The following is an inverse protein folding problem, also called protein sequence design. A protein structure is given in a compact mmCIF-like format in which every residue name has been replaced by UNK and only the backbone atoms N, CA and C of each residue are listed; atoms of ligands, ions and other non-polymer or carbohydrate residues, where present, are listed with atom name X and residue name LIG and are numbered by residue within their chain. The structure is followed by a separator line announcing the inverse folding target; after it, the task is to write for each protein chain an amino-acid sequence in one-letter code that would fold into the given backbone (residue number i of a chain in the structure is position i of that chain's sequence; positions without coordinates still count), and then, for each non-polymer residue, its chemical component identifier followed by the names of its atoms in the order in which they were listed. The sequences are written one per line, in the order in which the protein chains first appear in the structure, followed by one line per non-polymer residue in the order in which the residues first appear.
data_IF_764588155440
#
_entry.id   IF_764588155440
#
_cell.length_a   1.000
_cell.length_b   1.000
_cell.length_c   1.000
_cell.angle_alpha   90.00
_cell.angle_beta   90.00
_cell.angle_gamma   90.00
#
_symmetry.space_group_name_H-M   'P 1'
#
loop_
_entity.id
_entity.type
_entity.pdbx_description
1 polymer ?
#
# COMPACT_ATOMS: atom_id res chain seq x y z
N UNK A 1 35.04 -12.06 -53.91
CA UNK A 1 33.51 -11.89 -54.11
C UNK A 1 33.07 -13.40 -53.24
N UNK A 2 33.06 -13.17 -51.99
CA UNK A 2 31.92 -14.12 -51.32
C UNK A 2 30.60 -14.06 -51.52
N UNK A 3 30.06 -15.33 -52.08
CA UNK A 3 28.20 -15.59 -51.99
C UNK A 3 28.33 -16.47 -50.51
N UNK A 4 27.31 -15.70 -50.25
CA UNK A 4 26.02 -16.35 -49.09
C UNK A 4 25.10 -17.25 -49.66
N UNK A 5 24.85 -18.37 -49.01
CA UNK A 5 23.91 -19.23 -49.58
C UNK A 5 22.64 -18.92 -48.71
N UNK A 6 22.48 -18.19 -48.04
CA UNK A 6 21.01 -17.72 -47.15
C UNK A 6 21.03 -16.86 -46.76
N UNK A 7 20.21 -15.94 -46.90
CA UNK A 7 19.86 -14.77 -46.04
C UNK A 7 19.67 -14.91 -44.71
N UNK A 8 18.88 -15.98 -44.11
CA UNK A 8 19.34 -16.10 -42.49
C UNK A 8 20.16 -16.54 -41.80
N UNK A 9 21.80 -16.80 -42.53
CA UNK A 9 22.98 -16.22 -41.68
C UNK A 9 23.32 -14.42 -41.19
N UNK A 10 22.31 -13.83 -41.98
CA UNK A 10 22.09 -12.43 -41.80
C UNK A 10 21.11 -12.10 -40.99
N UNK A 11 19.89 -12.90 -40.84
CA UNK A 11 18.91 -12.28 -39.70
C UNK A 11 19.16 -13.29 -38.57
N UNK A 12 20.08 -12.70 -37.67
CA UNK A 12 19.96 -12.83 -36.21
C UNK A 12 19.54 -11.42 -36.18
N UNK A 13 18.13 -11.74 -35.45
CA UNK A 13 17.56 -11.25 -34.69
C UNK A 13 17.68 -11.19 -33.14
N UNK A 14 18.86 -10.37 -33.41
CA UNK A 14 19.87 -9.82 -32.02
C UNK A 14 19.05 -9.18 -31.19
N UNK A 15 17.93 -9.08 -31.01
CA UNK A 15 17.27 -8.25 -29.55
C UNK A 15 16.58 -10.03 -29.14
N UNK A 16 16.62 -11.13 -28.26
CA UNK A 16 16.76 -11.16 -27.47
C UNK A 16 17.54 -11.24 -26.26
N UNK A 17 16.24 -10.16 -25.73
CA UNK A 17 16.25 -9.04 -24.44
C UNK A 17 17.11 -10.21 -23.52
N UNK A 18 18.50 -10.23 -23.04
CA UNK A 18 18.76 -11.37 -22.01
C UNK A 18 17.45 -11.35 -21.13
N UNK A 19 17.41 -12.39 -20.60
CA UNK A 19 16.44 -13.12 -19.77
C UNK A 19 16.61 -12.60 -18.72
N UNK A 20 15.67 -11.55 -18.00
CA UNK A 20 15.85 -10.97 -16.77
C UNK A 20 16.55 -11.98 -15.47
N UNK A 21 17.35 -11.77 -15.27
CA UNK A 21 17.43 -13.10 -14.09
C UNK A 21 16.95 -12.37 -12.86
N UNK A 22 16.04 -12.89 -12.16
CA UNK A 22 15.19 -12.85 -10.92
C UNK A 22 15.81 -12.55 -9.84
N UNK A 23 15.87 -11.48 -9.37
CA UNK A 23 16.81 -11.22 -7.76
C UNK A 23 16.70 -12.13 -6.83
N UNK A 24 17.75 -12.59 -6.20
CA UNK A 24 17.93 -13.56 -5.23
C UNK A 24 17.37 -12.91 -3.33
N UNK A 25 16.29 -13.24 -3.17
CA UNK A 25 15.30 -12.80 -1.79
C UNK A 25 16.66 -13.01 -0.57
N UNK A 26 16.95 -11.92 -0.11
CA UNK A 26 17.67 -11.69 1.11
C UNK A 26 16.40 -12.16 2.51
N UNK A 27 16.79 -13.22 2.87
CA UNK A 27 16.37 -13.85 3.97
C UNK A 27 16.87 -13.64 5.24
N UNK A 28 15.96 -13.25 6.38
CA UNK A 28 16.43 -12.49 8.05
C UNK A 28 15.51 -13.50 8.65
N UNK A 29 16.04 -13.66 9.67
CA UNK A 29 15.37 -14.07 10.90
C UNK A 29 15.37 -12.53 12.18
N UNK A 30 14.19 -12.44 12.39
CA UNK A 30 13.95 -11.60 13.42
C UNK A 30 13.07 -11.62 14.60
N UNK A 31 13.89 -11.33 15.87
CA UNK A 31 12.78 -11.41 17.13
C UNK A 31 13.15 -9.76 17.45
N UNK A 32 11.08 -9.21 17.38
CA UNK A 32 11.33 -7.77 17.84
C UNK A 32 11.00 -8.13 19.06
N UNK A 33 11.55 -7.49 19.97
CA UNK A 33 11.48 -7.25 21.26
C UNK A 33 10.46 -5.78 21.61
N UNK A 34 10.04 -5.83 22.63
CA UNK A 34 9.02 -4.26 23.01
C UNK A 34 10.37 -3.12 23.98
N UNK A 35 10.43 -1.72 23.44
CA UNK A 35 11.45 -1.14 23.56
C UNK A 35 11.07 -0.23 25.02
N UNK A 36 9.87 -0.35 25.25
CA UNK A 36 8.79 0.02 26.83
C UNK A 36 9.11 -0.82 27.90
N UNK A 37 9.83 -0.78 28.90
CA UNK A 37 9.83 -1.72 29.79
C UNK A 37 8.79 -1.41 30.76
N UNK A 38 8.18 -0.56 30.93
CA UNK A 38 7.53 0.39 32.12
C UNK A 38 5.92 -0.02 31.52
N UNK A 39 4.59 0.24 32.26
CA UNK A 39 3.21 -0.42 31.69
C UNK A 39 3.15 1.70 31.79
N UNK A 40 2.41 1.82 30.72
CA UNK A 40 2.14 3.24 29.80
C UNK A 40 0.75 3.74 31.02
N UNK A 41 0.03 3.00 32.01
CA UNK A 41 -0.77 2.82 32.41
C UNK A 41 -0.73 3.33 34.36
N UNK A 42 0.81 2.73 34.74
CA UNK A 42 1.33 2.52 35.62
C UNK A 42 2.37 2.67 36.22
N UNK A 43 3.33 3.14 35.13
CA UNK A 43 4.86 2.68 35.57
C UNK A 43 5.36 1.77 36.23
N UNK A 44 4.55 0.18 36.47
CA UNK A 44 5.00 -0.93 36.80
C UNK A 44 5.70 -1.50 35.71
N UNK A 45 7.30 -1.83 35.63
CA UNK A 45 7.39 -3.10 34.83
C UNK A 45 6.70 -3.80 34.50
N UNK A 46 6.96 -3.95 32.89
CA UNK A 46 6.31 -4.87 31.92
C UNK A 46 7.22 -6.36 32.03
N UNK A 47 6.21 -7.32 32.38
CA UNK A 47 7.15 -9.25 32.60
C UNK A 47 6.76 -9.64 31.31
N UNK A 48 7.78 -10.60 30.87
CA UNK A 48 7.53 -11.15 29.71
C UNK A 48 5.98 -12.25 29.81
N UNK A 49 5.55 -12.14 28.87
CA UNK A 49 4.16 -13.55 28.39
C UNK A 49 4.92 -14.30 27.77
N UNK A 50 4.93 -13.48 26.38
CA UNK A 50 4.92 -15.54 25.64
C UNK A 50 5.82 -14.87 24.55
N UNK A 51 6.40 -15.33 23.60
CA UNK A 51 6.96 -15.27 22.45
C UNK A 51 6.12 -15.80 21.10
N UNK A 52 5.56 -14.97 19.97
CA UNK A 52 4.49 -15.10 19.28
C UNK A 52 5.40 -16.38 18.16
N UNK A 53 4.31 -17.47 17.33
CA UNK A 53 4.69 -17.85 16.57
C UNK A 53 5.94 -17.38 15.50
N UNK A 54 6.70 -17.66 14.78
CA UNK A 54 7.32 -17.24 13.57
C UNK A 54 6.22 -16.49 12.61
N UNK A 55 5.98 -15.87 11.65
CA UNK A 55 5.22 -15.44 10.87
C UNK A 55 6.11 -14.92 9.63
N UNK A 56 6.03 -14.99 8.54
CA UNK A 56 6.39 -14.33 7.44
C UNK A 56 5.94 -12.64 7.07
N UNK A 57 7.38 -12.15 7.02
CA UNK A 57 7.39 -10.15 6.50
C UNK A 57 8.16 -10.49 5.68
N UNK A 58 7.11 -10.29 4.13
CA UNK A 58 7.36 -10.00 3.28
C UNK A 58 7.99 -8.41 2.38
N UNK A 59 9.26 -7.80 2.60
CA UNK A 59 9.23 -6.67 1.96
C UNK A 59 9.87 -6.16 0.59
N UNK A 60 10.38 -5.32 0.33
CA UNK A 60 10.72 -5.09 -1.05
C UNK A 60 12.09 -6.02 -1.38
N UNK A 61 12.99 -5.47 -0.09
CA UNK A 61 14.01 -6.19 -0.33
C UNK A 61 14.42 -7.72 0.40
N UNK A 62 13.19 -7.89 1.28
CA UNK A 62 13.75 -9.14 2.79
C UNK A 62 12.82 -9.84 2.60
N UNK A 63 13.09 -10.80 2.57
CA UNK A 63 12.04 -11.97 3.05
C UNK A 63 12.00 -12.08 4.77
N UNK A 64 11.68 -11.81 5.85
CA UNK A 64 11.88 -11.87 7.16
C UNK A 64 10.85 -12.89 7.89
N UNK A 65 11.25 -13.90 8.45
CA UNK A 65 11.23 -14.67 9.49
C UNK A 65 10.69 -14.28 10.85
N UNK A 66 9.49 -13.39 11.03
CA UNK A 66 9.55 -12.51 12.51
C UNK A 66 8.90 -13.38 13.26
N UNK A 67 9.77 -13.05 15.09
CA UNK A 67 8.63 -13.08 16.07
C UNK A 67 8.44 -11.76 16.74
N UNK A 68 7.82 -12.01 17.45
CA UNK A 68 7.51 -10.63 18.47
C UNK A 68 7.44 -11.02 20.03
N UNK A 69 7.76 -10.39 20.40
CA UNK A 69 7.79 -10.76 22.31
C UNK A 69 6.89 -9.77 22.81
N UNK A 70 5.58 -10.77 23.44
CA UNK A 70 4.68 -10.18 24.16
C UNK A 70 4.86 -9.88 25.61
N UNK A 71 4.52 -8.91 26.66
CA UNK A 71 4.69 -8.29 27.48
C UNK A 71 3.53 -8.04 27.72
N UNK A 72 3.60 -7.88 29.64
CA UNK A 72 2.41 -7.55 29.97
C UNK A 72 2.45 -6.50 31.48
N UNK A 73 1.60 -6.25 31.80
CA UNK A 73 1.52 -5.40 33.22
C UNK A 73 0.64 -6.72 34.43
N UNK A 74 1.54 -7.04 35.73
CA UNK A 74 1.53 -7.63 36.35
C UNK A 74 0.94 -6.82 37.82
N UNK A 75 1.08 -5.77 38.48
CA UNK A 75 0.17 -5.09 38.77
C UNK A 75 -1.60 -5.15 38.78
N UNK A 76 -1.94 -6.00 39.88
CA UNK A 76 -3.37 -6.39 39.79
C UNK A 76 -4.04 -4.94 39.93
N UNK A 77 -3.60 -3.72 40.77
CA UNK A 77 -4.68 -2.43 40.48
C UNK A 77 -4.49 -1.66 39.19
N UNK A 78 -3.98 -2.63 38.40
CA UNK A 78 -4.00 -1.61 37.15
C UNK A 78 -4.83 -2.16 36.05
N UNK A 79 -5.08 -1.27 35.10
CA UNK A 79 -6.15 -1.72 34.24
C UNK A 79 -5.53 -2.63 33.00
N UNK A 80 -4.53 -2.14 32.77
CA UNK A 80 -3.90 -3.37 31.56
C UNK A 80 -3.95 -4.78 32.27
N UNK A 81 -3.64 -5.16 33.60
CA UNK A 81 -3.56 -6.14 34.34
C UNK A 81 -4.99 -6.95 34.27
N UNK A 82 -5.96 -5.95 34.43
CA UNK A 82 -7.36 -6.63 34.87
C UNK A 82 -8.34 -6.61 33.12
N UNK A 83 -7.43 -5.99 32.16
CA UNK A 83 -7.63 -6.22 30.99
C UNK A 83 -7.08 -7.70 30.09
N UNK A 84 -6.09 -8.08 30.65
CA UNK A 84 -5.39 -8.60 30.18
C UNK A 84 -4.65 -8.63 28.89
N UNK A 85 -4.31 -7.05 28.73
CA UNK A 85 -3.67 -6.43 27.78
C UNK A 85 -1.99 -6.80 27.69
N UNK A 86 -1.97 -7.07 25.99
CA UNK A 86 -0.67 -7.70 26.04
C UNK A 86 0.39 -6.11 25.08
N UNK A 87 1.41 -5.96 25.38
CA UNK A 87 2.09 -5.03 25.32
C UNK A 87 3.16 -5.27 23.79
N UNK A 88 3.33 -4.80 23.08
CA UNK A 88 4.27 -5.69 21.94
C UNK A 88 5.19 -3.97 21.27
N UNK A 89 5.85 -4.24 20.44
CA UNK A 89 6.73 -2.87 19.82
C UNK A 89 5.59 -2.75 18.85
N UNK A 90 5.49 -1.45 18.85
CA UNK A 90 4.56 -0.58 17.97
C UNK A 90 4.90 -0.11 16.56
N UNK A 91 6.33 -0.34 16.22
CA UNK A 91 7.08 -0.09 15.61
C UNK A 91 6.67 -0.91 14.30
N UNK A 92 6.56 -2.49 14.80
CA UNK A 92 5.39 -3.47 13.86
C UNK A 92 4.37 -3.14 13.12
N UNK A 93 3.64 -2.07 13.48
CA UNK A 93 2.36 -1.30 13.24
C UNK A 93 3.15 -0.43 12.00
N UNK A 94 3.35 0.02 12.11
CA UNK A 94 4.23 0.96 10.69
C UNK A 94 4.72 0.09 9.59
N UNK A 95 5.01 -1.28 9.69
CA UNK A 95 5.87 -2.07 8.57
C UNK A 95 4.58 -3.13 8.10
N UNK A 96 3.60 -3.61 9.00
CA UNK A 96 3.00 -4.82 8.64
C UNK A 96 1.26 -3.88 9.02
N UNK A 97 0.09 -4.75 8.04
CA UNK A 97 -1.13 -4.26 8.44
C UNK A 97 -1.45 -5.57 9.21
N UNK A 98 -1.89 -6.28 10.70
CA UNK A 98 -2.66 -7.13 11.21
C UNK A 98 -2.98 -8.67 10.40
N UNK A 99 -2.50 -9.94 10.59
CA UNK A 99 -2.93 -10.55 9.90
C UNK A 99 -2.42 -10.95 8.38
N UNK A 100 -1.65 -9.59 7.69
CA UNK A 100 -0.84 -9.78 6.53
C UNK A 100 0.46 -9.98 6.14
N UNK A 101 1.03 -10.16 5.38
CA UNK A 101 2.02 -11.22 5.21
C UNK A 101 3.05 -10.29 4.40
N UNK A 102 2.78 -9.31 3.10
CA UNK A 102 3.41 -8.02 2.83
C UNK A 102 3.14 -6.88 3.21
N UNK A 103 4.53 -6.24 3.86
CA UNK A 103 4.69 -5.16 4.40
C UNK A 103 4.10 -3.69 4.02
N UNK A 104 4.38 -2.66 3.87
CA UNK A 104 3.35 -1.59 3.71
C UNK A 104 4.25 -1.56 2.41
N UNK A 105 5.52 -1.41 2.76
CA UNK A 105 6.39 -1.04 1.04
C UNK A 105 5.76 -1.53 -0.05
N UNK A 106 5.74 -3.12 -0.20
CA UNK A 106 4.77 -3.58 -1.15
C UNK A 106 3.73 -3.53 -1.38
N UNK A 107 2.70 -3.07 -0.18
CA UNK A 107 1.49 -2.86 -0.56
C UNK A 107 1.26 -1.50 -1.37
N UNK A 108 1.51 -0.64 -0.97
CA UNK A 108 2.01 0.55 -1.42
C UNK A 108 2.80 1.01 -3.24
N UNK A 109 3.60 -0.41 -3.44
CA UNK A 109 4.30 -0.38 -4.42
C UNK A 109 3.09 -0.87 -5.41
N UNK A 110 2.25 -1.97 -5.03
CA UNK A 110 0.83 -2.61 -5.93
C UNK A 110 -0.09 -1.59 -6.05
N UNK A 111 -0.32 -0.42 -4.81
CA UNK A 111 -1.11 0.50 -5.42
C UNK A 111 -0.82 1.42 -6.44
N UNK A 112 0.83 1.65 -6.17
CA UNK A 112 1.29 2.80 -7.51
C UNK A 112 1.48 2.03 -8.72
N UNK A 113 1.27 0.82 -9.08
CA UNK A 113 1.99 0.12 -10.27
C UNK A 113 0.19 0.71 -10.69
N UNK A 114 -0.38 0.23 -9.99
CA UNK A 114 -1.75 -0.25 -10.70
C UNK A 114 -2.78 1.21 -10.84
N UNK A 115 -2.02 2.19 -9.67
CA UNK A 115 -3.09 3.49 -9.72
C UNK A 115 -2.76 4.61 -10.71
N UNK A 116 -1.02 4.71 -10.89
CA UNK A 116 -0.14 5.60 -11.75
C UNK A 116 0.48 4.86 -12.53
N UNK A 117 0.95 3.87 -12.78
CA UNK A 117 1.38 3.30 -14.18
C UNK A 117 0.37 2.32 -14.88
N UNK A 118 -0.65 2.58 -14.18
CA UNK A 118 -1.74 1.38 -15.29
C UNK A 118 -1.56 0.31 -15.15
N UNK A 119 -0.55 -0.78 -14.54
CA UNK A 119 -0.50 -1.86 -14.72
C UNK A 119 -1.45 -2.82 -14.31
N UNK A 120 -1.74 -3.58 -15.09
CA UNK A 120 -3.21 -4.72 -14.81
C UNK A 120 -2.83 -5.85 -13.65
N UNK A 121 -2.94 -6.34 -13.02
CA UNK A 121 -2.71 -7.35 -12.03
C UNK A 121 -1.81 -8.54 -12.46
N UNK A 122 -2.22 -9.00 -13.41
CA UNK A 122 -0.72 -9.96 -13.72
C UNK A 122 0.80 -9.14 -14.29
N UNK A 123 0.38 -7.89 -14.61
CA UNK A 123 1.57 -7.52 -15.33
C UNK A 123 2.02 -6.80 -13.82
N UNK A 124 1.38 -6.89 -12.22
CA UNK A 124 2.02 -6.08 -11.10
C UNK A 124 2.84 -7.86 -10.21
N UNK A 125 1.90 -8.76 -10.96
CA UNK A 125 2.98 -10.43 -10.26
C UNK A 125 3.77 -10.20 -11.02
N UNK A 126 4.14 -10.06 -12.53
CA UNK A 126 5.07 -10.45 -13.06
C UNK A 126 6.21 -9.49 -12.97
N UNK A 127 6.28 -7.63 -12.83
CA UNK A 127 6.77 -6.97 -12.16
C UNK A 127 7.68 -7.44 -10.82
N UNK A 128 6.80 -7.14 -9.86
CA UNK A 128 6.94 -8.22 -8.47
C UNK A 128 8.01 -9.12 -8.81
N UNK A 129 7.49 -10.58 -8.93
CA UNK A 129 8.79 -11.53 -9.83
C UNK A 129 10.07 -10.95 -10.18
N UNK A 130 9.74 -10.22 -11.30
CA UNK A 130 10.92 -10.00 -11.87
C UNK A 130 11.97 -8.91 -11.92
N UNK A 131 11.12 -8.03 -11.13
CA UNK A 131 12.41 -6.73 -10.63
C UNK A 131 12.37 -6.91 -9.09
N UNK A 132 11.88 -7.67 -8.35
CA UNK A 132 11.93 -8.12 -6.86
C UNK A 132 12.38 -9.38 -6.54
N UNK A 133 11.83 -10.34 -6.94
CA UNK A 133 11.66 -11.74 -6.74
C UNK A 133 10.93 -12.07 -5.93
N UNK A 134 9.57 -11.36 -5.91
CA UNK A 134 8.42 -11.38 -5.04
C UNK A 134 7.36 -12.22 -5.49
N UNK A 135 6.88 -13.74 -4.91
CA UNK A 135 6.32 -14.58 -5.40
C UNK A 135 4.59 -14.18 -4.41
N UNK A 136 3.60 -13.53 -5.85
CA UNK A 136 2.61 -13.56 -4.98
C UNK A 136 1.53 -14.20 -6.04
N UNK A 137 0.33 -14.04 -5.62
CA UNK A 137 -1.22 -14.65 -7.07
C UNK A 137 -1.66 -13.56 -7.24
N UNK A 138 -2.14 -13.51 -8.30
CA UNK A 138 -3.14 -12.30 -9.26
C UNK A 138 -4.16 -12.10 -7.72
N UNK A 139 -4.96 -13.05 -7.10
CA UNK A 139 -6.12 -12.75 -6.31
C UNK A 139 -5.47 -11.91 -5.03
N UNK A 140 -4.27 -11.96 -4.19
CA UNK A 140 -3.43 -11.80 -3.82
C UNK A 140 -2.85 -9.88 -4.03
N UNK A 141 -2.57 -9.92 -5.40
CA UNK A 141 -2.35 -8.41 -5.74
C UNK A 141 -4.21 -7.69 -5.93
N UNK A 142 -4.79 -8.31 -6.31
CA UNK A 142 -6.39 -7.57 -5.92
C UNK A 142 -6.61 -7.12 -4.66
N UNK A 143 -6.39 -7.86 -3.70
CA UNK A 143 -6.61 -7.72 -2.33
C UNK A 143 -5.70 -6.59 -1.69
N UNK A 144 -4.53 -6.78 -2.14
CA UNK A 144 -3.38 -5.60 -1.68
C UNK A 144 -3.97 -4.02 -2.28
N UNK A 145 -4.43 -4.09 -3.51
CA UNK A 145 -4.62 -3.30 -4.16
C UNK A 145 -5.81 -2.30 -3.57
N UNK A 146 -6.83 -3.16 -3.36
CA UNK A 146 -8.25 -2.37 -2.41
C UNK A 146 -7.18 -1.84 -0.94
N UNK A 147 -6.65 -2.80 -0.14
CA UNK A 147 -5.99 -2.26 0.40
C UNK A 147 -5.16 -1.09 0.83
N UNK A 148 -4.32 -0.88 -0.30
CA UNK A 148 -3.31 0.37 -1.37
C UNK A 148 -4.70 1.52 -1.15
N UNK A 149 -5.77 1.56 -2.13
CA UNK A 149 -6.63 2.46 -2.32
C UNK A 149 -7.31 2.62 -0.76
N UNK A 150 -7.91 2.32 0.31
CA UNK A 150 -8.14 2.13 1.25
C UNK A 150 -7.01 3.20 2.40
N UNK A 151 -6.18 2.64 2.25
CA UNK A 151 -5.32 3.66 3.15
C UNK A 151 -4.91 5.23 2.19
N UNK A 152 -4.72 5.32 0.79
CA UNK A 152 -5.18 6.24 0.39
C UNK A 152 -6.05 7.11 0.62
N UNK A 153 -7.55 6.60 1.01
CA UNK A 153 -8.91 7.20 1.12
C UNK A 153 -8.75 7.58 2.76
N UNK A 154 -8.30 6.97 3.43
CA UNK A 154 -7.74 7.42 4.78
C UNK A 154 -6.89 8.72 4.93
N UNK A 155 -5.67 8.73 4.17
CA UNK A 155 -4.96 9.67 4.01
C UNK A 155 -5.29 10.92 3.67
N UNK A 156 -6.79 10.97 2.83
CA UNK A 156 -7.05 11.99 2.16
C UNK A 156 -8.05 12.43 3.59
N UNK A 157 -9.40 11.39 4.26
CA UNK A 157 -10.26 12.13 5.44
C UNK A 157 -9.55 11.96 6.46
N UNK A 158 -7.96 12.14 6.97
CA UNK A 158 -7.28 12.44 7.82
C UNK A 158 -7.07 13.55 8.05
N UNK A 159 -6.80 14.19 6.48
CA UNK A 159 -6.17 15.54 6.42
C UNK A 159 -6.81 16.61 5.28
N UNK A 160 -7.74 16.50 5.74
CA UNK A 160 -9.10 17.11 5.25
C UNK A 160 -8.98 18.80 5.52
N UNK A 161 -8.99 19.23 6.88
CA UNK A 161 -8.25 20.85 7.01
C UNK A 161 -7.26 20.81 6.42
N UNK A 162 -5.93 19.56 6.55
CA UNK A 162 -4.49 20.42 5.99
C UNK A 162 -4.37 20.58 4.40
N UNK A 163 -5.60 19.55 3.71
CA UNK A 163 -5.55 20.01 2.41
C UNK A 163 -6.29 21.15 1.96
N UNK A 164 -7.33 21.43 2.85
CA UNK A 164 -8.44 22.69 2.66
C UNK A 164 -7.08 23.85 3.01
N UNK A 165 -6.57 24.14 4.27
CA UNK A 165 -5.86 24.97 4.49
C UNK A 165 -4.42 24.90 3.63
N UNK A 166 -4.00 24.10 2.76
CA UNK A 166 -3.18 24.18 1.41
C UNK A 166 -4.08 25.07 0.36
N UNK A 167 -4.60 24.76 -0.13
CA UNK A 167 -5.56 25.33 -0.86
C UNK A 167 -6.06 26.71 -0.47
N UNK A 168 -6.54 26.99 0.62
CA UNK A 168 -6.84 27.93 1.04
C UNK A 168 -5.51 29.10 1.05
N UNK A 169 -4.07 28.79 1.00
CA UNK A 169 -3.38 29.61 0.94
C UNK A 169 -3.01 29.90 -0.46
N UNK A 170 -3.46 29.60 -1.60
CA UNK A 170 -3.78 29.69 -3.20
C UNK A 170 -4.02 30.83 -3.43
N UNK A 171 -3.53 31.63 -4.01
CA UNK A 171 -4.12 32.81 -4.71
C UNK A 171 -5.20 32.94 -5.79
N UNK A 172 -5.37 32.12 -6.05
CA UNK A 172 -6.36 31.26 -7.29
C UNK A 172 -6.48 29.60 -7.52
N UNK A 173 -7.06 29.44 -7.28
CA UNK A 173 -8.06 27.58 -7.44
C UNK A 173 -8.35 27.51 -8.58
N UNK A 174 -8.20 26.71 -9.46
CA UNK A 174 -8.71 25.97 -10.72
C UNK A 174 -8.84 24.64 -10.50
N UNK A 175 -10.36 24.30 -10.22
CA UNK A 175 -11.00 22.98 -10.04
C UNK A 175 -10.86 21.91 -11.49
N UNK A 176 -10.75 20.67 -11.69
CA UNK A 176 -10.87 20.36 -12.78
C UNK A 176 -11.81 18.94 -12.51
N UNK A 177 -13.33 18.99 -12.66
CA UNK A 177 -14.00 18.14 -12.59
C UNK A 177 -14.15 17.08 -14.06
N UNK A 178 -13.59 15.93 -13.72
CA UNK A 178 -13.88 14.89 -14.94
C UNK A 178 -14.64 13.76 -14.38
N UNK A 179 -15.23 13.40 -15.70
CA UNK A 179 -16.48 12.08 -15.84
C UNK A 179 -15.63 10.77 -16.63
N UNK A 180 -15.28 9.57 -15.61
CA UNK A 180 -14.84 8.50 -16.90
C UNK A 180 -15.97 7.61 -16.59
N UNK A 181 -16.45 7.36 -17.83
CA UNK A 181 -17.60 6.34 -18.16
C UNK A 181 -16.86 5.39 -18.51
N UNK A 182 -17.55 4.07 -17.78
CA UNK A 182 -17.04 2.57 -18.20
C UNK A 182 -18.06 1.52 -18.93
N UNK A 183 -18.04 0.82 -19.78
CA UNK A 183 -19.41 0.23 -20.41
C UNK A 183 -19.93 -0.86 -19.15
N UNK A 184 -19.04 -1.30 -18.01
CA UNK A 184 -19.45 -1.83 -17.22
C UNK A 184 -20.12 -1.29 -15.76
N UNK A 185 -19.61 0.28 -15.55
CA UNK A 185 -20.16 0.80 -14.44
C UNK A 185 -20.81 2.01 -14.30
N UNK A 186 -21.33 2.21 -13.24
CA UNK A 186 -21.75 3.63 -13.06
C UNK A 186 -20.34 4.99 -13.48
N UNK A 187 -20.63 6.13 -14.33
CA UNK A 187 -19.81 6.98 -14.12
C UNK A 187 -19.18 7.54 -13.24
N UNK A 188 -17.73 7.48 -13.41
CA UNK A 188 -16.60 7.83 -11.89
C UNK A 188 -16.65 9.73 -12.42
N UNK A 189 -17.11 10.47 -11.20
CA UNK A 189 -16.63 11.66 -11.21
C UNK A 189 -15.50 11.94 -10.18
N UNK A 190 -14.65 12.84 -10.72
CA UNK A 190 -13.55 13.27 -10.33
C UNK A 190 -13.38 14.49 -10.02
N UNK A 191 -13.26 15.88 -8.91
CA UNK A 191 -13.05 17.04 -8.64
C UNK A 191 -11.68 16.68 -8.49
N UNK A 192 -10.71 17.97 -8.72
CA UNK A 192 -9.52 18.07 -8.39
C UNK A 192 -8.97 19.66 -8.28
N UNK A 193 -7.96 19.52 -7.63
CA UNK A 193 -7.66 21.14 -8.24
C UNK A 193 -6.55 20.73 -8.63
N UNK A 194 -6.18 21.24 -10.32
CA UNK A 194 -5.55 21.41 -11.29
C UNK A 194 -4.70 21.76 -11.10
N UNK A 195 -3.95 22.63 -10.26
CA UNK A 195 -2.69 23.61 -10.01
C UNK A 195 -1.95 22.19 -8.96
N UNK A 196 -2.34 22.00 -7.98
CA UNK A 196 -1.92 20.86 -6.86
C UNK A 196 -1.72 19.35 -7.49
N UNK A 197 -2.67 19.35 -8.11
CA UNK A 197 -2.94 17.50 -8.55
C UNK A 197 -4.28 16.91 -7.58
N UNK A 198 -4.32 17.19 -6.28
CA UNK A 198 -4.65 17.07 -5.44
C UNK A 198 -5.97 16.78 -5.78
N UNK A 199 -6.92 15.64 -5.72
CA UNK A 199 -7.70 14.80 -5.73
C UNK A 199 -8.72 15.44 -4.87
N UNK A 200 -9.67 16.15 -4.87
CA UNK A 200 -10.88 16.92 -3.85
C UNK A 200 -11.81 15.74 -3.47
N UNK A 201 -12.46 15.32 -4.30
CA UNK A 201 -13.45 14.34 -4.23
C UNK A 201 -13.69 13.01 -5.58
N UNK A 202 -14.77 12.29 -4.91
CA UNK A 202 -14.20 11.46 -6.09
C UNK A 202 -16.04 10.75 -5.78
N UNK A 203 -16.58 10.62 -6.89
CA UNK A 203 -18.09 9.64 -6.66
C UNK A 203 -18.49 8.52 -8.11
N UNK A 204 -19.31 7.71 -7.78
CA UNK A 204 -19.69 6.98 -8.75
C UNK A 204 -21.14 7.15 -9.09
N UNK A 205 -21.34 8.28 -10.09
CA UNK A 205 -23.10 8.64 -10.15
C UNK A 205 -24.08 7.97 -11.19
N UNK A 206 -24.64 7.35 -11.26
CA UNK A 206 -25.64 6.85 -11.80
C UNK A 206 -26.21 7.36 -12.69
N UNK A 207 -26.43 9.44 -12.81
CA UNK A 207 -26.82 10.38 -13.18
C UNK A 207 -25.78 11.48 -13.92
N UNK A 208 -25.69 11.99 -14.99
CA UNK A 208 -24.81 12.65 -15.40
C UNK A 208 -25.59 14.80 -15.57
N UNK A 209 -26.64 14.61 -14.59
CA UNK A 209 -27.36 15.59 -15.15
C UNK A 209 -26.93 16.75 -13.73
N UNK A 210 -27.50 17.90 -14.23
CA UNK A 210 -26.68 19.09 -13.08
C UNK A 210 -26.63 18.81 -12.32
N UNK A 211 -28.38 18.57 -11.74
CA UNK A 211 -28.66 18.20 -9.90
C UNK A 211 -27.54 17.27 -9.54
N UNK A 212 -27.62 16.13 -9.84
CA UNK A 212 -26.70 15.27 -9.38
C UNK A 212 -25.17 15.71 -9.25
N UNK A 213 -24.92 16.53 -10.34
CA UNK A 213 -23.26 17.25 -9.86
C UNK A 213 -23.09 17.94 -9.42
N UNK A 214 -24.04 18.94 -9.15
CA UNK A 214 -23.99 19.97 -7.82
C UNK A 214 -24.07 19.38 -6.52
N UNK A 215 -25.05 17.86 -6.41
CA UNK A 215 -24.84 17.88 -5.24
C UNK A 215 -23.82 17.11 -4.53
N UNK A 216 -22.94 16.47 -5.70
CA UNK A 216 -21.56 15.83 -5.54
C UNK A 216 -20.69 17.18 -5.27
N UNK A 217 -20.48 18.47 -5.41
CA UNK A 217 -19.73 19.25 -5.70
C UNK A 217 -20.32 20.02 -4.49
N UNK A 218 -21.58 19.79 -3.97
CA UNK A 218 -21.37 20.52 -2.65
C UNK A 218 -21.22 19.49 -1.16
N UNK A 219 -21.40 18.06 -1.76
CA UNK A 219 -20.61 17.17 -0.74
C UNK A 219 -18.58 17.30 -0.78
N UNK A 220 -18.16 17.86 -1.52
CA UNK A 220 -16.79 18.06 -1.60
C UNK A 220 -16.10 19.40 -1.06
N UNK A 221 -16.94 20.28 -0.96
CA UNK A 221 -17.07 21.88 -0.61
C UNK A 221 -17.01 22.27 0.59
#
# INVERSE_FOLDING_TARGET
MEKAISLIDFIKDEFVPEPKQIPERIKKEITLDLEDIFCPFCGHPLEYHYLSNARPLITIKYDISLRVVHKRCVNEECVACASKRNFYNPSLDLYMLPKKTYAMDVILLIGHLIQQEHYTEEEVVKYLLEEHGIIISQPSVNNYKRIALALGEALIMGNEEKIKKGLDGLPVRVYSIDGLSSNRSRTLFVIRDLISGIVLGSALLDKHDADTIHDFMEAVF
#
